data_IF_801338471832
#
_entry.id   IF_801338471832
#
_cell.length_a   1.000
_cell.length_b   1.000
_cell.length_c   1.000
_cell.angle_alpha   90.00
_cell.angle_beta   90.00
_cell.angle_gamma   90.00
#
_symmetry.space_group_name_H-M   'P 1'
#
loop_
_entity.id
_entity.type
_entity.pdbx_description
1 polymer ?
#
# COMPACT_ATOMS: atom_id res chain seq x y z
N UNK A 1 -25.97 -2.39 4.27
CA UNK A 1 -24.89 -3.23 3.39
C UNK A 1 -23.43 -2.23 3.58
N UNK A 2 -22.91 -3.65 3.95
CA UNK A 2 -21.31 -2.69 4.31
C UNK A 2 -20.87 -3.11 2.85
N UNK A 3 -20.20 -2.19 2.11
CA UNK A 3 -19.28 -1.92 1.01
C UNK A 3 -18.11 -1.72 1.70
N UNK A 4 -17.78 -3.36 1.14
CA UNK A 4 -16.07 -3.89 1.33
C UNK A 4 -15.73 -3.42 0.11
N UNK A 5 -15.09 -2.33 0.13
CA UNK A 5 -13.61 -1.64 -0.85
C UNK A 5 -12.51 -2.95 -0.74
N UNK A 6 -12.21 -2.90 -2.26
CA UNK A 6 -11.44 -4.32 -2.19
C UNK A 6 -9.64 -3.47 -1.62
N UNK A 7 -9.22 -4.85 -0.85
CA UNK A 7 -7.51 -3.98 -0.31
C UNK A 7 -6.83 -3.40 -1.56
N UNK A 8 -5.83 -3.25 -1.50
CA UNK A 8 -4.76 -2.52 -2.18
C UNK A 8 -3.92 -3.36 -2.63
N UNK A 9 -3.45 -4.76 -2.02
CA UNK A 9 -2.54 -5.70 -2.60
C UNK A 9 -3.59 -6.71 -3.86
N UNK A 10 -4.51 -7.09 -3.55
CA UNK A 10 -5.62 -7.32 -4.40
C UNK A 10 -5.84 -6.68 -6.18
N UNK A 11 -5.70 -5.36 -5.65
CA UNK A 11 -6.01 -4.68 -6.83
C UNK A 11 -4.87 -4.77 -7.52
N UNK A 12 -3.53 -4.91 -6.79
CA UNK A 12 -2.42 -4.37 -7.24
C UNK A 12 -2.44 -5.73 -8.13
N UNK A 13 -2.56 -6.72 -7.56
CA UNK A 13 -2.50 -8.60 -8.49
C UNK A 13 -3.24 -8.14 -9.81
N UNK A 14 -4.71 -7.75 -9.46
CA UNK A 14 -5.74 -7.76 -10.35
C UNK A 14 -5.01 -7.26 -11.58
N UNK A 15 -4.39 -6.15 -10.82
CA UNK A 15 -3.82 -4.98 -12.31
C UNK A 15 -2.34 -5.78 -12.66
N UNK A 16 -1.88 -6.73 -12.25
CA UNK A 16 -0.55 -7.29 -13.07
C UNK A 16 0.44 -6.91 -12.55
N UNK A 17 0.26 -6.12 -11.88
CA UNK A 17 1.27 -5.04 -11.30
C UNK A 17 2.55 -5.98 -10.19
N UNK A 18 1.89 -6.72 -9.35
CA UNK A 18 2.32 -7.84 -8.57
C UNK A 18 2.00 -8.85 -8.41
N UNK A 19 2.63 -10.00 -8.00
CA UNK A 19 2.16 -11.28 -7.74
C UNK A 19 1.24 -11.67 -6.44
N UNK A 20 0.68 -12.21 -5.79
CA UNK A 20 0.31 -12.65 -4.78
C UNK A 20 1.17 -13.11 -3.79
N UNK A 21 2.93 -13.37 -3.86
CA UNK A 21 3.66 -13.36 -2.74
C UNK A 21 4.53 -12.48 -2.73
N UNK A 22 4.79 -11.70 -3.62
CA UNK A 22 5.06 -10.04 -2.90
C UNK A 22 4.56 -9.42 -2.52
N UNK A 23 2.78 -9.68 -2.59
CA UNK A 23 1.73 -9.55 -1.63
C UNK A 23 2.31 -9.60 -0.13
N UNK A 24 2.38 -10.86 -0.22
CA UNK A 24 2.56 -11.61 1.37
C UNK A 24 4.13 -11.49 1.96
N UNK A 25 4.81 -10.88 1.00
CA UNK A 25 6.14 -10.75 1.53
C UNK A 25 5.71 -9.49 2.25
N UNK A 26 5.43 -8.35 1.11
CA UNK A 26 5.13 -7.08 2.24
C UNK A 26 4.03 -6.97 3.11
N UNK A 27 3.45 -7.80 3.45
CA UNK A 27 2.31 -7.57 4.61
C UNK A 27 3.09 -8.07 5.70
N UNK A 28 3.88 -9.33 5.66
CA UNK A 28 5.27 -10.09 6.23
C UNK A 28 5.99 -8.94 6.74
N UNK A 29 6.36 -7.87 5.59
CA UNK A 29 7.11 -7.22 6.55
C UNK A 29 6.56 -5.76 7.03
N UNK A 30 5.55 -5.54 6.52
CA UNK A 30 4.83 -4.36 7.28
C UNK A 30 3.97 -5.31 8.76
N UNK A 31 4.66 -6.53 9.56
CA UNK A 31 4.04 -7.22 10.54
C UNK A 31 5.14 -6.99 11.13
N UNK A 32 6.14 -7.25 11.00
CA UNK A 32 7.55 -7.04 11.04
C UNK A 32 7.93 -5.49 12.22
N UNK A 33 8.10 -4.96 11.17
CA UNK A 33 7.63 -2.50 11.54
C UNK A 33 6.65 -3.06 12.67
N UNK A 34 5.48 -3.34 12.77
CA UNK A 34 4.81 -3.17 13.64
C UNK A 34 5.18 -4.00 14.86
N UNK A 35 5.72 -4.60 15.00
CA UNK A 35 5.62 -5.93 16.23
C UNK A 35 7.00 -5.08 16.61
N UNK A 36 7.73 -4.53 16.04
CA UNK A 36 9.05 -3.63 16.26
C UNK A 36 8.84 -1.82 16.96
N UNK A 37 7.56 -1.83 17.02
CA UNK A 37 7.04 -0.24 17.61
C UNK A 37 7.42 0.74 16.51
N UNK A 38 7.82 -0.04 15.06
CA UNK A 38 7.93 0.79 14.16
C UNK A 38 6.79 2.08 13.33
N UNK A 39 6.77 3.07 13.15
CA UNK A 39 6.08 3.95 12.85
C UNK A 39 5.04 2.84 11.85
N UNK A 40 3.22 2.86 11.80
CA UNK A 40 2.54 2.22 11.16
C UNK A 40 2.91 2.98 9.67
N UNK A 41 3.37 2.04 8.48
CA UNK A 41 3.81 2.13 7.31
C UNK A 41 2.72 1.71 6.34
N UNK A 42 2.26 2.49 4.82
CA UNK A 42 1.28 1.98 4.16
C UNK A 42 1.56 0.87 3.30
N UNK A 43 1.24 -0.21 3.08
CA UNK A 43 1.70 -1.58 2.17
C UNK A 43 1.77 -0.54 0.79
N UNK A 44 1.10 0.34 0.56
CA UNK A 44 1.27 0.60 -0.81
C UNK A 44 2.94 1.09 -0.94
N UNK A 45 3.75 1.83 0.12
CA UNK A 45 4.30 2.77 0.42
C UNK A 45 5.76 1.53 0.77
N UNK A 46 5.42 0.11 1.23
CA UNK A 46 6.29 -0.77 1.75
C UNK A 46 6.56 -0.94 -0.14
N UNK A 47 5.57 -1.57 -0.51
CA UNK A 47 6.18 -2.63 -1.62
C UNK A 47 6.67 -1.55 -2.87
N UNK A 48 6.78 -0.19 -2.87
CA UNK A 48 7.25 0.91 -3.79
C UNK A 48 8.84 1.08 -3.26
N UNK A 49 9.02 0.52 -2.01
CA UNK A 49 10.27 1.07 -1.19
C UNK A 49 11.14 -0.22 -1.33
N UNK A 50 10.09 -1.67 -1.57
CA UNK A 50 11.01 -3.26 -1.73
C UNK A 50 11.26 -3.36 -3.26
N UNK A 51 10.59 -1.95 -4.07
CA UNK A 51 11.03 -2.27 -5.78
C UNK A 51 10.34 -3.01 -5.93
N UNK A 52 8.95 -3.42 -6.12
CA UNK A 52 7.59 -4.31 -6.21
C UNK A 52 6.60 -3.62 -6.96
N UNK A 53 6.56 -2.36 -6.77
CA UNK A 53 6.07 -1.22 -7.54
C UNK A 53 6.55 0.24 -7.74
N UNK A 54 6.77 0.28 -8.94
CA UNK A 54 6.90 1.30 -9.56
C UNK A 54 6.18 2.75 -9.37
N UNK A 55 6.07 3.94 -9.34
CA UNK A 55 5.57 5.11 -8.49
C UNK A 55 4.36 5.21 -9.77
N UNK A 56 4.72 5.40 -10.79
CA UNK A 56 3.34 5.40 -11.72
C UNK A 56 2.28 4.25 -11.27
N UNK A 57 2.69 3.22 -11.04
CA UNK A 57 1.60 1.96 -10.65
C UNK A 57 0.85 1.96 -9.36
N UNK A 58 2.08 2.69 -8.86
CA UNK A 58 1.06 3.00 -6.97
C UNK A 58 0.14 3.91 -7.55
N UNK A 59 0.46 4.89 -7.93
CA UNK A 59 -0.62 6.28 -8.79
C UNK A 59 -1.64 5.46 -9.21
N UNK A 60 -1.42 4.44 -10.03
CA UNK A 60 -2.40 4.15 -10.83
C UNK A 60 -3.52 3.15 -9.95
N UNK A 61 -3.15 2.29 -8.93
CA UNK A 61 -3.98 1.84 -7.81
C UNK A 61 -4.23 2.78 -6.93
N UNK A 62 -3.57 3.66 -6.69
CA UNK A 62 -4.79 4.70 -5.77
C UNK A 62 -5.31 5.49 -6.80
N UNK A 63 -5.16 5.97 -7.52
CA UNK A 63 -6.20 6.54 -8.61
C UNK A 63 -7.44 5.66 -8.51
N UNK A 64 -7.70 4.72 -8.48
CA UNK A 64 -8.59 3.92 -8.76
C UNK A 64 -9.37 3.19 -7.34
N UNK A 65 -8.56 3.16 -6.05
CA UNK A 65 -9.09 3.03 -4.38
C UNK A 65 -9.47 4.78 -4.91
N UNK A 66 -9.29 5.59 -4.86
CA UNK A 66 -9.61 6.94 -4.73
C UNK A 66 -11.03 7.81 -5.46
N UNK A 67 -10.96 7.35 -6.54
CA UNK A 67 -12.69 6.86 -6.67
C UNK A 67 -13.65 6.23 -6.33
N UNK A 68 -13.05 5.85 -4.58
CA UNK A 68 -13.69 5.46 -3.95
C UNK A 68 -13.33 5.89 -1.82
N UNK A 69 -12.21 6.86 -2.21
CA UNK A 69 -12.35 8.06 -0.66
C UNK A 69 -10.57 8.13 -0.92
N UNK A 70 -11.20 9.49 -1.14
CA UNK A 70 -9.66 10.93 -0.34
C UNK A 70 -8.98 10.60 0.84
N UNK A 71 -8.02 11.65 0.77
CA UNK A 71 -6.48 11.16 1.33
C UNK A 71 -6.61 10.82 2.93
N UNK A 72 -6.30 9.77 3.17
CA UNK A 72 -5.28 9.24 4.46
C UNK A 72 -3.73 9.04 4.13
N UNK A 73 -3.36 10.45 3.74
CA UNK A 73 -1.32 10.12 3.75
C UNK A 73 -1.39 11.43 4.01
N UNK A 74 -1.09 11.98 5.57
CA UNK A 74 -0.21 13.51 6.08
C UNK A 74 0.72 13.31 5.45
N UNK A 75 1.41 14.12 5.19
CA UNK A 75 3.04 14.46 5.48
C UNK A 75 3.73 14.53 6.34
N UNK A 76 4.34 12.57 6.33
CA UNK A 76 5.47 12.62 7.67
C UNK A 76 6.75 13.83 7.39
N UNK A 77 6.65 14.97 7.55
CA UNK A 77 8.09 15.50 7.54
C UNK A 77 7.83 17.21 7.76
N UNK A 78 7.32 17.91 8.04
CA UNK A 78 7.78 19.24 8.89
C UNK A 78 8.79 19.21 9.92
N UNK A 79 10.28 18.52 10.10
CA UNK A 79 11.22 19.27 11.14
C UNK A 79 11.00 21.11 11.13
N UNK A 80 10.72 21.26 12.72
CA UNK A 80 10.67 22.61 13.47
C UNK A 80 12.26 23.33 13.37
#
# INVERSE_FOLDING_TARGET
MNMRKEPFGRVAVRKGFVTEKEVDEALHFQRQLAQRGEKHKLIGIIMLEMGMLGTTELIDILKEMEVAAAPAASPAGKKA
#
